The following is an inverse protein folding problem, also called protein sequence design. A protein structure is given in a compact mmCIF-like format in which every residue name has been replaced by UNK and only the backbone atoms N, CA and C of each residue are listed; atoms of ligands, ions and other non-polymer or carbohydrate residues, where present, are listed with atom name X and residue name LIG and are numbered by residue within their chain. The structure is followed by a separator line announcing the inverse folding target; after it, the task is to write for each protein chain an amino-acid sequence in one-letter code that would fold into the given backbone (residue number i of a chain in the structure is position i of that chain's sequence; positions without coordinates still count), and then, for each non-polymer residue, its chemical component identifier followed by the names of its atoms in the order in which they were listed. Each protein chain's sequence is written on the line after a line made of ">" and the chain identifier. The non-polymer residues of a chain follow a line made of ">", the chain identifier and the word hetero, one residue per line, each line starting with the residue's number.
data_IF_114519166641
#
_entry.id   IF_114519166641
#
_cell.length_a   1.000
_cell.length_b   1.000
_cell.length_c   1.000
_cell.angle_alpha   90.00
_cell.angle_beta   90.00
_cell.angle_gamma   90.00
#
_symmetry.space_group_name_H-M   'P 1'
#
loop_
_entity.id
_entity.type
_entity.pdbx_description
1 polymer ?
#
# COMPACT_ATOMS: atom_id res chain seq x y z
N UNK A 1 4.17 15.61 1.03
CA UNK A 1 3.29 14.19 0.34
C UNK A 1 1.99 14.91 -0.23
N UNK A 2 1.61 14.53 -1.29
CA UNK A 2 0.37 14.68 -2.27
C UNK A 2 -0.45 14.00 -2.03
N UNK A 3 -1.59 14.69 -1.98
CA UNK A 3 -2.56 12.98 -1.78
C UNK A 3 -3.92 13.67 -2.99
N UNK A 4 -3.80 13.16 -4.17
CA UNK A 4 -4.64 13.14 -5.41
C UNK A 4 -5.67 12.21 -5.56
N UNK A 5 -6.89 13.14 -5.33
CA UNK A 5 -8.10 12.12 -5.46
C UNK A 5 -8.45 11.62 -7.12
N UNK A 6 -9.11 10.30 -7.16
CA UNK A 6 -9.10 9.74 -7.91
C UNK A 6 -10.56 8.85 -8.28
N UNK A 7 -10.85 8.62 -9.16
CA UNK A 7 -11.72 7.60 -9.66
C UNK A 7 -12.41 6.15 -9.56
N UNK A 8 -12.61 5.53 -8.82
CA UNK A 8 -12.97 4.18 -9.12
C UNK A 8 -12.47 3.20 -9.86
N UNK A 9 -12.76 3.85 -11.06
CA UNK A 9 -12.43 3.30 -12.59
C UNK A 9 -10.69 3.17 -12.92
N UNK A 10 -10.19 4.78 -12.65
CA UNK A 10 -8.66 4.91 -12.71
C UNK A 10 -8.12 3.87 -11.55
N UNK A 11 -8.53 3.66 -10.63
CA UNK A 11 -7.74 2.86 -9.60
C UNK A 11 -8.00 1.55 -10.04
N UNK A 12 -9.17 0.71 -10.17
CA UNK A 12 -9.28 -0.44 -10.90
C UNK A 12 -8.15 -0.47 -12.32
N UNK A 13 -8.30 0.30 -13.15
CA UNK A 13 -7.15 0.53 -14.53
C UNK A 13 -5.72 0.74 -13.98
N UNK A 14 -5.43 1.21 -12.32
CA UNK A 14 -4.23 1.02 -11.59
C UNK A 14 -3.79 -0.49 -11.14
N UNK A 15 -5.06 -1.00 -10.64
CA UNK A 15 -4.80 -2.61 -9.96
C UNK A 15 -4.86 -3.40 -11.23
N UNK A 16 -5.17 -3.00 -12.42
CA UNK A 16 -5.14 -4.47 -13.59
C UNK A 16 -3.82 -3.95 -14.43
N UNK A 17 -3.23 -2.85 -14.01
CA UNK A 17 -1.70 -3.00 -14.72
C UNK A 17 -0.67 -2.98 -13.31
N UNK A 18 0.42 -4.17 -13.90
CA UNK A 18 1.46 -4.11 -13.07
C UNK A 18 2.42 -2.91 -13.00
N UNK A 19 2.36 -2.81 -11.85
CA UNK A 19 3.63 -1.59 -11.43
C UNK A 19 5.17 -2.23 -11.22
N UNK A 20 6.00 -1.30 -11.83
CA UNK A 20 7.43 -1.71 -12.38
C UNK A 20 7.77 -3.47 -12.18
N UNK A 21 7.29 -4.11 -13.02
CA UNK A 21 7.15 -5.18 -13.40
C UNK A 21 8.44 -5.87 -13.10
N UNK A 22 9.15 -7.38 -12.68
CA UNK A 22 10.45 -7.94 -12.57
C UNK A 22 10.83 -8.10 -13.78
N UNK A 23 11.92 -7.83 -14.56
CA UNK A 23 12.64 -8.18 -15.37
C UNK A 23 12.78 -10.06 -15.55
N UNK A 24 11.89 -10.34 -14.91
CA UNK A 24 12.05 -11.97 -15.28
C UNK A 24 12.00 -12.51 -16.60
N UNK A 25 12.89 -13.08 -17.29
CA UNK A 25 13.26 -13.22 -18.23
C UNK A 25 12.52 -15.20 -18.68
N UNK A 26 12.23 -15.66 -18.95
CA UNK A 26 11.48 -17.10 -19.07
C UNK A 26 12.76 -18.59 -19.30
N UNK A 27 14.58 -17.87 -19.15
CA UNK A 27 15.03 -18.22 -19.25
C UNK A 27 16.39 -18.13 -18.55
N UNK A 28 15.93 -17.15 -17.27
CA UNK A 28 16.61 -16.68 -15.89
C UNK A 28 15.80 -17.00 -14.72
N UNK A 29 15.94 -18.04 -13.98
CA UNK A 29 15.38 -18.32 -12.94
C UNK A 29 15.63 -17.57 -11.41
N UNK A 30 17.08 -17.13 -11.88
CA UNK A 30 17.74 -16.72 -10.63
C UNK A 30 17.19 -14.97 -10.96
N UNK A 31 16.71 -14.13 -11.69
CA UNK A 31 16.53 -13.35 -11.52
C UNK A 31 14.86 -12.89 -11.24
N UNK A 32 14.43 -14.12 -11.33
CA UNK A 32 13.14 -13.96 -10.38
C UNK A 32 13.14 -14.34 -9.17
N UNK A 33 13.70 -14.98 -8.75
CA UNK A 33 14.23 -15.44 -6.78
C UNK A 33 15.00 -14.25 -6.53
N UNK A 34 16.29 -13.41 -6.81
CA UNK A 34 16.17 -12.25 -6.74
C UNK A 34 15.48 -11.39 -6.48
N UNK A 35 14.05 -11.42 -7.51
CA UNK A 35 13.22 -10.38 -7.15
C UNK A 35 12.26 -10.83 -5.60
N UNK A 36 11.85 -12.05 -5.90
CA UNK A 36 10.83 -12.63 -4.50
C UNK A 36 12.04 -12.17 -3.20
N UNK A 37 13.26 -12.31 -3.31
CA UNK A 37 13.81 -11.93 -2.09
C UNK A 37 13.78 -10.67 -1.69
N UNK A 38 14.12 -9.86 -2.63
CA UNK A 38 14.14 -8.24 -2.64
C UNK A 38 12.51 -7.66 -2.26
N UNK A 39 11.60 -8.58 -2.59
CA UNK A 39 9.93 -7.91 -2.57
C UNK A 39 9.64 -8.47 -1.32
N UNK A 40 10.00 -9.01 -0.53
CA UNK A 40 10.01 -9.87 0.61
C UNK A 40 10.68 -9.41 1.95
N UNK A 41 11.78 -8.97 1.03
CA UNK A 41 12.61 -7.88 2.31
C UNK A 41 12.02 -6.56 2.52
N UNK A 42 11.41 -6.07 1.55
CA UNK A 42 10.82 -4.76 1.66
C UNK A 42 9.16 -4.79 2.22
N UNK A 43 8.46 -6.16 1.96
CA UNK A 43 7.02 -6.01 2.61
C UNK A 43 7.33 -6.46 4.25
N UNK A 44 8.48 -7.30 4.40
CA UNK A 44 9.30 -7.18 5.75
C UNK A 44 9.58 -5.99 6.57
N UNK A 45 10.34 -5.04 5.90
CA UNK A 45 10.39 -3.57 6.34
C UNK A 45 9.18 -3.10 6.33
N UNK A 46 8.57 -3.41 5.52
CA UNK A 46 6.89 -2.09 5.55
C UNK A 46 6.12 -2.67 6.26
N UNK A 47 5.80 -4.32 7.00
CA UNK A 47 5.44 -4.77 7.98
C UNK A 47 5.79 -3.83 9.48
N UNK A 48 7.02 -4.10 9.34
CA UNK A 48 7.73 -3.26 10.69
C UNK A 48 7.60 -1.92 10.72
N UNK A 49 7.14 -1.68 9.91
CA UNK A 49 6.89 0.00 9.86
C UNK A 49 5.17 0.05 10.72
N UNK A 50 4.28 -0.69 10.02
CA UNK A 50 3.06 -0.83 10.38
C UNK A 50 2.96 -1.02 11.56
N UNK A 51 3.98 -1.88 12.31
CA UNK A 51 3.34 -2.47 13.74
C UNK A 51 3.88 -1.99 14.64
N UNK A 52 4.46 -0.30 14.21
CA UNK A 52 4.13 0.54 15.31
C UNK A 52 3.03 1.25 15.77
N UNK A 53 2.20 1.00 14.83
CA UNK A 53 0.56 1.43 15.09
C UNK A 53 -0.34 0.46 14.62
N UNK A 54 0.11 -0.68 14.99
CA UNK A 54 -1.31 -1.80 15.21
C UNK A 54 -0.78 -3.15 15.24
N UNK A 55 -1.30 -4.05 15.11
CA UNK A 55 -1.00 -5.67 15.47
C UNK A 55 -1.04 -6.37 13.59
N UNK A 56 0.23 -7.12 13.57
CA UNK A 56 0.03 -7.68 12.34
C UNK A 56 -1.08 -9.06 12.48
N UNK A 57 -1.59 -9.75 11.19
CA UNK A 57 -2.38 -10.85 11.47
C UNK A 57 -2.82 -11.16 10.30
N UNK A 58 -2.35 -12.51 9.51
CA UNK A 58 -3.10 -13.16 8.26
C UNK A 58 -4.14 -13.31 7.72
N UNK A 59 -5.26 -13.44 9.38
CA UNK A 59 -6.64 -13.89 9.16
C UNK A 59 -7.55 -12.47 9.39
N UNK A 60 -6.99 -11.64 9.24
CA UNK A 60 -7.68 -9.97 9.23
C UNK A 60 -8.26 -9.98 10.74
N UNK A 61 -8.05 -10.38 11.65
CA UNK A 61 -8.60 -10.63 12.87
C UNK A 61 -7.84 -9.14 13.71
N UNK A 62 -7.09 -8.66 12.88
CA UNK A 62 -5.80 -7.88 14.00
C UNK A 62 -5.94 -6.21 13.61
N UNK A 63 -5.08 -5.53 13.15
CA UNK A 63 -5.26 -4.12 12.54
C UNK A 63 -5.11 -4.39 11.47
N UNK A 64 -3.80 -4.67 10.89
CA UNK A 64 -3.99 -4.77 9.46
C UNK A 64 -3.50 -6.32 9.35
N UNK A 65 -3.03 -6.45 7.88
CA UNK A 65 -2.87 -7.95 7.24
C UNK A 65 -2.23 -7.45 6.03
N UNK A 66 -1.09 -7.84 5.65
CA UNK A 66 0.03 -7.83 4.49
C UNK A 66 -0.23 -8.91 3.21
N UNK A 67 -0.17 -8.52 2.16
CA UNK A 67 -0.67 -9.82 0.88
C UNK A 67 0.71 -10.75 1.65
N UNK A 68 0.92 -12.08 1.16
CA UNK A 68 1.74 -12.59 1.48
C UNK A 68 1.92 -13.28 0.12
N UNK A 69 1.47 -12.99 -1.34
CA UNK A 69 2.07 -13.25 -2.62
C UNK A 69 2.26 -12.03 -3.87
N UNK A 70 3.91 -12.07 -4.02
CA UNK A 70 4.16 -11.51 -5.14
C UNK A 70 3.14 -11.15 -6.12
N UNK A 71 2.09 -10.59 -6.72
CA UNK A 71 2.41 -10.34 -7.95
C UNK A 71 3.56 -9.75 -8.76
N UNK A 72 3.70 -10.15 -10.03
CA UNK A 72 4.58 -10.11 -11.14
C UNK A 72 4.85 -8.36 -11.10
N UNK A 73 4.88 -7.45 -10.25
CA UNK A 73 5.27 -6.42 -9.75
C UNK A 73 5.75 -5.17 -8.47
N UNK A 74 6.15 -4.60 -8.22
CA UNK A 74 6.73 -3.80 -7.09
C UNK A 74 5.73 -3.01 -6.44
N UNK A 75 4.31 -3.58 -6.52
CA UNK A 75 2.98 -3.04 -5.79
C UNK A 75 2.70 -4.08 -4.23
N UNK A 76 2.93 -3.74 -3.55
CA UNK A 76 2.51 -4.28 -1.90
C UNK A 76 1.19 -4.48 -1.61
N UNK A 77 0.50 -5.67 -1.71
CA UNK A 77 -1.11 -5.28 -1.01
C UNK A 77 -0.91 -5.22 0.41
N UNK A 78 -1.70 -4.09 1.17
CA UNK A 78 -2.12 -4.01 2.57
C UNK A 78 -4.00 -3.68 2.96
N UNK A 79 -4.24 -4.60 3.84
CA UNK A 79 -5.85 -4.44 4.11
C UNK A 79 -5.61 -4.02 5.44
N UNK A 80 -6.11 -2.67 5.61
CA UNK A 80 -6.47 -2.37 6.98
C UNK A 80 -7.92 -2.64 7.59
N UNK A 81 -8.06 -3.74 8.35
CA UNK A 81 -8.86 -4.19 9.13
C UNK A 81 -9.96 -3.26 10.41
N UNK A 82 -8.91 -2.63 10.81
CA UNK A 82 -9.21 -1.41 12.22
C UNK A 82 -8.87 -0.03 11.56
N UNK A 83 -10.25 0.83 11.60
CA UNK A 83 -10.19 2.45 11.08
C UNK A 83 -8.72 3.14 11.84
N UNK A 84 -8.28 2.63 13.61
CA UNK A 84 -7.48 3.14 14.17
C UNK A 84 -6.25 3.08 13.20
N UNK A 85 -6.13 2.34 11.98
CA UNK A 85 -4.81 2.50 11.34
C UNK A 85 -5.17 3.47 10.35
N UNK A 86 -6.07 4.37 10.10
CA UNK A 86 -6.22 5.18 9.11
C UNK A 86 -6.13 6.57 9.76
N UNK A 87 -5.10 7.00 9.52
CA UNK A 87 -3.94 8.19 10.16
C UNK A 87 -3.06 8.31 9.23
N UNK A 88 -2.94 9.70 9.72
CA UNK A 88 -1.86 10.38 8.22
C UNK A 88 -0.55 9.85 8.36
N UNK A 89 -0.25 9.95 10.13
CA UNK A 89 1.34 9.21 10.18
C UNK A 89 1.54 8.12 9.83
N UNK A 90 0.77 7.03 9.67
CA UNK A 90 0.45 5.75 8.67
C UNK A 90 1.14 5.92 7.58
N UNK A 91 0.33 6.86 7.27
CA UNK A 91 0.80 6.87 5.35
C UNK A 91 2.42 7.67 5.18
N UNK A 92 2.18 8.34 6.17
CA UNK A 92 3.38 9.42 6.32
C UNK A 92 4.34 8.24 6.53
N UNK A 93 4.46 7.39 7.21
CA UNK A 93 5.79 6.45 7.85
C UNK A 93 6.00 5.29 6.69
N UNK A 94 4.83 5.11 5.90
CA UNK A 94 4.69 4.18 4.65
C UNK A 94 5.90 4.89 3.44
N UNK A 95 4.87 5.85 3.51
CA UNK A 95 5.71 7.25 2.03
C UNK A 95 7.48 7.34 2.62
N UNK A 96 7.42 7.43 3.67
CA UNK A 96 8.82 8.20 4.13
C UNK A 96 10.05 6.32 4.21
N UNK A 97 9.22 5.35 4.28
CA UNK A 97 10.20 4.28 4.02
C UNK A 97 10.22 3.73 2.92
N UNK A 98 9.16 3.96 1.60
CA UNK A 98 9.66 3.95 0.42
C UNK A 98 10.31 4.79 -0.35
N UNK A 99 10.54 6.07 0.36
CA UNK A 99 11.45 6.91 -0.07
C UNK A 99 12.99 6.53 -0.05
N UNK A 100 13.32 5.44 1.27
CA UNK A 100 14.52 4.77 0.98
C UNK A 100 14.75 3.90 0.37
N UNK A 101 14.14 3.48 -0.42
CA UNK A 101 14.62 2.20 -1.33
C UNK A 101 15.28 2.16 -2.40
N UNK A 102 15.53 1.54 -2.58
CA UNK A 102 16.86 1.37 -3.70
C UNK A 102 15.97 1.53 -5.38
N UNK A 103 14.65 0.95 -4.94
CA UNK A 103 13.62 0.43 -6.35
C UNK A 103 12.42 1.28 -5.99
N UNK A 104 11.52 2.03 -6.98
CA UNK A 104 10.14 2.85 -6.70
C UNK A 104 9.29 1.45 -6.24
N UNK A 105 8.55 0.94 -5.46
CA UNK A 105 7.63 0.39 -4.64
C UNK A 105 6.50 1.36 -4.63
N UNK A 106 5.01 0.45 -4.87
CA UNK A 106 3.86 1.51 -4.33
C UNK A 106 3.49 0.22 -3.65
N UNK A 107 2.52 0.74 -2.47
CA UNK A 107 1.96 0.09 -1.63
C UNK A 107 -0.09 0.22 -1.86
N UNK A 108 -0.36 -0.61 -2.26
CA UNK A 108 -1.84 -0.17 -2.37
C UNK A 108 -2.59 -1.00 -1.06
N UNK A 109 -3.15 0.12 -0.44
CA UNK A 109 -3.89 -0.05 1.02
C UNK A 109 -5.69 -0.15 0.61
N UNK A 110 -6.30 -1.47 0.89
CA UNK A 110 -7.97 -1.59 1.23
C UNK A 110 -8.23 -1.55 2.43
N UNK A 111 -9.23 -0.57 2.78
CA UNK A 111 -9.97 -0.53 3.66
C UNK A 111 -11.10 -1.24 3.99
N UNK A 112 -11.10 -2.21 4.87
CA UNK A 112 -12.22 -3.04 4.63
C UNK A 112 -13.10 -2.33 6.42
N UNK A 113 -14.40 -1.95 5.40
CA UNK A 113 -15.58 -1.52 6.91
C UNK A 113 -16.38 -2.43 6.76
N UNK A 114 -17.15 -3.06 7.94
CA UNK A 114 -18.19 -3.90 8.36
C UNK A 114 -19.49 -3.18 7.15
N UNK A 115 -19.62 -3.92 5.89
CA UNK A 115 -20.88 -3.21 5.76
C UNK A 115 -20.65 -1.98 4.96
N UNK A 116 -19.94 -1.77 4.88
CA UNK A 116 -19.46 -0.35 3.58
C UNK A 116 -18.74 -0.95 2.16
N UNK A 117 -18.54 0.01 1.16
CA UNK A 117 -17.67 -0.55 -0.02
C UNK A 117 -16.38 -0.46 0.45
N UNK A 118 -15.42 -1.16 -0.02
CA UNK A 118 -13.80 -0.90 -0.06
C UNK A 118 -13.61 -0.45 -0.46
N UNK A 119 -12.53 0.83 0.89
CA UNK A 119 -12.10 1.89 0.16
C UNK A 119 -10.45 1.90 -0.44
N UNK A 120 -10.22 2.59 -1.13
CA UNK A 120 -8.68 2.04 -1.78
C UNK A 120 -7.65 3.53 -1.91
N UNK A 121 -6.53 2.96 -1.34
CA UNK A 121 -5.57 4.26 -1.75
C UNK A 121 -4.10 3.28 -2.23
N UNK A 122 -3.53 4.24 -3.02
CA UNK A 122 -2.02 3.89 -3.42
C UNK A 122 -1.14 4.67 -2.28
N UNK A 123 0.19 4.74 -2.16
CA UNK A 123 0.93 5.63 -1.66
C UNK A 123 2.41 4.70 -2.42
N UNK A 124 2.74 6.02 -2.81
CA UNK A 124 4.09 6.19 -3.41
C UNK A 124 5.63 6.89 -2.41
N UNK A 125 6.60 6.74 -3.10
CA UNK A 125 7.70 7.63 -2.21
C UNK A 125 7.15 9.44 -2.03
N UNK A 126 6.05 9.32 -3.25
CA UNK A 126 6.29 11.10 -3.59
C UNK A 126 4.45 11.90 -3.66
N UNK A 127 3.63 10.65 -3.83
CA UNK A 127 2.22 10.52 -4.05
C UNK A 127 1.52 9.77 -3.07
N UNK A 128 0.08 9.83 -2.81
CA UNK A 128 -0.98 9.21 -2.56
C UNK A 128 -1.86 9.33 -3.22
N UNK A 129 -2.53 8.53 -3.85
CA UNK A 129 -4.13 8.47 -4.61
C UNK A 129 -5.05 7.62 -4.25
N UNK A 130 -5.78 8.57 -3.86
CA UNK A 130 -7.09 7.63 -2.56
C UNK A 130 -8.55 7.98 -3.87
N UNK A 131 -9.29 6.97 -3.49
CA UNK A 131 -10.85 7.01 -3.25
C UNK A 131 -11.10 7.34 -1.77
N UNK A 132 -11.62 8.11 -1.70
CA UNK A 132 -12.25 8.13 0.08
C UNK A 132 -13.69 8.93 -0.29
N UNK A 133 -14.36 8.39 0.41
CA UNK A 133 -15.58 9.77 1.33
C UNK A 133 -14.68 10.96 1.54
N UNK A 134 -15.41 11.62 1.85
CA UNK A 134 -14.98 13.49 1.82
C UNK A 134 -14.39 13.45 3.52
N UNK A 135 -15.36 12.84 4.07
CA UNK A 135 -15.14 13.12 6.20
C UNK A 135 -13.50 11.92 5.72
N UNK A 136 -13.53 10.88 5.45
CA UNK A 136 -12.10 10.31 5.38
C UNK A 136 -11.04 10.87 4.73
N UNK A 137 -11.27 11.70 4.06
CA UNK A 137 -10.40 12.57 3.23
C UNK A 137 -9.92 13.86 4.41
N UNK A 138 -10.84 14.12 5.13
CA UNK A 138 -10.78 15.42 5.85
C UNK A 138 -9.57 14.62 7.14
N UNK A 139 -10.02 13.48 7.19
CA UNK A 139 -8.99 12.78 8.45
C UNK A 139 -7.60 12.98 8.16
N UNK A 140 -7.36 12.63 6.84
CA UNK A 140 -5.88 11.71 6.38
C UNK A 140 -4.96 13.29 5.97
N UNK A 141 -5.85 14.22 5.45
CA UNK A 141 -5.38 15.95 4.98
C UNK A 141 -5.66 17.08 5.96
N UNK A 142 -5.83 16.94 7.24
CA UNK A 142 -6.57 18.07 8.33
C UNK A 142 -6.46 19.53 7.98
N UNK A 143 -4.75 19.75 7.23
CA UNK A 143 -4.47 21.29 6.55
C UNK A 143 -5.17 21.39 5.49
N UNK A 144 -5.02 21.05 4.69
CA UNK A 144 -5.22 21.66 3.30
C UNK A 144 -6.67 21.92 3.27
N UNK A 145 -7.47 21.92 4.12
CA UNK A 145 -8.91 21.92 3.76
C UNK A 145 -9.32 23.51 5.20
N UNK A 146 -8.09 24.00 5.51
CA UNK A 146 -8.35 25.52 6.25
C UNK A 146 -7.71 26.45 5.22
#
# INVERSE_FOLDING_TARGET
>A
MNVHRITRKDLYTKLDTPYNPPACKAEDESACEEFFEEWHDVRNGLQTVLERFGEHDDFDDKDFNLGDTAMLSRGIGVTFTRETMFKSQVLEAVAAYMAVLPKDYEVHITLQRDGEEDHDLFVSRDTVMAELPEDLMRNLMPDTWM
#
